data_IF_471549120868
#
_entry.id   IF_471549120868
#
_cell.length_a   1.000
_cell.length_b   1.000
_cell.length_c   1.000
_cell.angle_alpha   90.00
_cell.angle_beta   90.00
_cell.angle_gamma   90.00
#
_symmetry.space_group_name_H-M   'P 1'
#
loop_
_entity.id
_entity.type
_entity.pdbx_description
1 polymer ?
#
# COMPACT_ATOMS: atom_id res chain seq x y z
N UNK A 1 -6.21 -8.46 -22.82
CA UNK A 1 -5.57 -9.35 -22.13
C UNK A 1 -4.66 -9.06 -20.76
N UNK A 2 -5.24 -9.80 -20.12
CA UNK A 2 -4.23 -9.53 -18.78
C UNK A 2 -3.04 -10.51 -19.08
N UNK A 3 -2.13 -10.13 -18.45
CA UNK A 3 -0.91 -11.34 -17.95
C UNK A 3 -0.49 -11.30 -16.52
N UNK A 4 -0.21 -12.54 -15.94
CA UNK A 4 0.62 -12.33 -14.73
C UNK A 4 1.55 -12.89 -14.74
N UNK A 5 2.07 -12.40 -14.05
CA UNK A 5 4.30 -12.36 -14.36
C UNK A 5 4.52 -13.00 -13.08
N UNK A 6 5.34 -13.52 -12.79
CA UNK A 6 6.18 -14.07 -11.27
C UNK A 6 7.26 -14.83 -11.56
N UNK A 7 8.44 -14.51 -10.66
CA UNK A 7 9.78 -15.60 -10.88
C UNK A 7 9.77 -16.87 -10.24
N UNK A 8 8.45 -16.97 -9.39
CA UNK A 8 8.52 -18.05 -8.52
C UNK A 8 7.02 -18.81 -9.10
N UNK A 9 6.91 -20.25 -10.09
CA UNK A 9 6.10 -20.91 -10.66
C UNK A 9 5.43 -21.28 -9.64
N UNK A 10 5.15 -21.51 -8.82
CA UNK A 10 4.65 -22.34 -7.85
C UNK A 10 3.96 -21.26 -7.18
N UNK A 11 4.16 -20.23 -6.50
CA UNK A 11 3.76 -19.23 -6.38
C UNK A 11 2.20 -18.70 -7.01
N UNK A 12 2.68 -18.36 -8.12
CA UNK A 12 1.76 -18.08 -9.59
C UNK A 12 0.81 -18.72 -9.88
N UNK A 13 1.32 -20.11 -10.57
CA UNK A 13 0.30 -21.56 -10.03
C UNK A 13 -0.85 -21.16 -8.96
N UNK A 14 -0.42 -21.30 -7.83
CA UNK A 14 -1.30 -20.99 -6.54
C UNK A 14 -2.25 -19.72 -6.61
N UNK A 15 -1.47 -18.63 -6.78
CA UNK A 15 -2.53 -17.58 -6.99
C UNK A 15 -3.25 -16.91 -8.19
N UNK A 16 -2.57 -17.65 -9.32
CA UNK A 16 -3.80 -17.99 -10.64
C UNK A 16 -4.89 -18.66 -10.43
N UNK A 17 -5.32 -19.40 -9.77
CA UNK A 17 -6.10 -20.13 -9.20
C UNK A 17 -7.04 -18.69 -8.84
N UNK A 18 -6.80 -17.87 -7.60
CA UNK A 18 -7.89 -16.84 -7.40
C UNK A 18 -8.04 -16.14 -8.15
N UNK A 19 -6.87 -15.74 -8.90
CA UNK A 19 -7.41 -14.67 -9.97
C UNK A 19 -8.34 -15.14 -11.53
N UNK A 20 -7.98 -16.21 -11.32
CA UNK A 20 -8.97 -16.98 -12.69
C UNK A 20 -10.75 -16.54 -12.39
N UNK A 21 -10.70 -17.17 -10.94
CA UNK A 21 -12.20 -16.56 -9.87
C UNK A 21 -12.60 -15.44 -10.39
N UNK A 22 -11.73 -14.59 -9.63
CA UNK A 22 -12.27 -13.09 -9.55
C UNK A 22 -11.90 -12.17 -11.21
N UNK A 23 -11.67 -12.83 -12.25
CA UNK A 23 -11.38 -12.32 -13.55
C UNK A 23 -12.83 -13.31 -13.99
N UNK A 24 -13.07 -14.21 -13.93
CA UNK A 24 -14.36 -14.78 -14.34
C UNK A 24 -15.83 -14.06 -13.52
N UNK A 25 -15.73 -13.68 -12.40
CA UNK A 25 -16.89 -12.65 -11.63
C UNK A 25 -17.11 -11.59 -12.04
N UNK A 26 -15.77 -10.73 -12.18
CA UNK A 26 -15.58 -9.34 -12.65
C UNK A 26 -15.65 -8.89 -13.98
N UNK A 27 -15.05 -9.63 -15.07
CA UNK A 27 -14.50 -9.79 -15.71
C UNK A 27 -14.85 -10.78 -17.21
N UNK A 28 -15.88 -11.45 -17.33
CA UNK A 28 -15.36 -12.76 -17.98
C UNK A 28 -15.00 -13.05 -19.22
N UNK A 29 -15.02 -11.65 -19.27
CA UNK A 29 -14.23 -12.23 -20.98
C UNK A 29 -13.52 -11.40 -21.54
N UNK A 30 -12.65 -11.11 -20.42
CA UNK A 30 -11.05 -10.27 -20.02
C UNK A 30 -10.13 -12.15 -20.67
N UNK A 31 -9.02 -11.80 -21.27
CA UNK A 31 -8.04 -12.89 -21.52
C UNK A 31 -7.38 -12.89 -20.14
N UNK A 32 -7.15 -14.13 -19.72
CA UNK A 32 -5.93 -14.08 -18.47
C UNK A 32 -5.01 -14.82 -19.24
N UNK A 33 -3.84 -14.60 -19.62
CA UNK A 33 -2.75 -15.07 -19.31
C UNK A 33 -1.44 -15.55 -18.17
N UNK A 34 -0.51 -16.45 -17.99
CA UNK A 34 0.37 -16.67 -17.10
C UNK A 34 1.10 -17.08 -17.56
N UNK A 35 2.43 -16.65 -17.23
CA UNK A 35 3.54 -16.89 -17.98
C UNK A 35 4.95 -16.65 -16.40
N UNK A 36 6.12 -17.22 -16.41
CA UNK A 36 7.24 -16.73 -15.61
C UNK A 36 8.46 -16.32 -16.83
N UNK A 37 8.23 -16.16 -18.38
CA UNK A 37 8.75 -15.80 -19.17
C UNK A 37 8.44 -14.33 -19.23
N UNK A 38 10.16 -13.50 -19.21
CA UNK A 38 9.52 -12.60 -19.41
C UNK A 38 9.82 -11.86 -20.80
N UNK A 39 10.05 -12.62 -21.83
CA UNK A 39 9.82 -12.22 -23.55
C UNK A 39 8.04 -12.61 -23.50
N UNK A 40 7.91 -13.58 -23.69
CA UNK A 40 6.53 -13.57 -23.14
C UNK A 40 5.66 -12.77 -22.62
N UNK A 41 5.82 -12.44 -21.59
CA UNK A 41 4.70 -11.69 -20.63
C UNK A 41 4.97 -10.52 -21.25
N UNK A 42 5.78 -9.82 -21.36
CA UNK A 42 6.31 -7.98 -21.63
C UNK A 42 6.01 -7.49 -23.11
N UNK A 43 5.92 -8.92 -24.00
CA UNK A 43 6.16 -8.33 -25.64
C UNK A 43 4.96 -7.46 -26.02
N UNK A 44 5.26 -6.14 -26.50
CA UNK A 44 4.41 -5.43 -26.59
C UNK A 44 3.32 -4.75 -25.69
N UNK A 45 3.58 -5.37 -24.09
CA UNK A 45 2.57 -4.95 -23.39
C UNK A 45 2.68 -3.05 -23.19
N UNK A 46 1.63 -2.82 -22.94
CA UNK A 46 1.70 -1.55 -22.55
C UNK A 46 1.30 -0.56 -21.44
N UNK A 47 0.90 -1.21 -20.53
CA UNK A 47 0.75 -0.99 -18.96
C UNK A 47 1.46 -2.12 -18.38
N UNK A 48 2.43 -1.93 -17.18
CA UNK A 48 2.64 -2.91 -16.31
C UNK A 48 2.20 -2.47 -15.04
N UNK A 49 1.42 -3.46 -14.55
CA UNK A 49 1.52 -2.71 -12.38
C UNK A 49 2.06 -3.72 -12.30
N UNK A 50 3.00 -3.49 -11.43
CA UNK A 50 4.84 -3.57 -10.35
C UNK A 50 3.87 -3.69 -8.94
N UNK A 51 4.13 -5.08 -8.90
CA UNK A 51 3.97 -5.26 -7.35
C UNK A 51 4.84 -6.39 -6.78
N UNK A 52 6.09 -5.82 -6.43
CA UNK A 52 7.33 -7.22 -5.59
C UNK A 52 7.18 -6.75 -4.28
N UNK A 53 7.71 -7.72 -3.93
CA UNK A 53 8.14 -7.70 -2.20
C UNK A 53 9.31 -8.95 -2.35
N UNK A 54 10.69 -8.12 -2.67
CA UNK A 54 11.89 -8.72 -2.48
C UNK A 54 12.07 -9.10 -1.02
N UNK A 55 12.33 -10.55 -1.06
CA UNK A 55 13.01 -11.36 -0.12
C UNK A 55 11.26 -12.19 0.62
N UNK A 56 10.44 -11.17 0.50
CA UNK A 56 8.88 -11.83 0.92
C UNK A 56 8.23 -11.32 2.40
N UNK A 57 7.45 -11.94 2.45
CA UNK A 57 7.07 -11.37 4.20
C UNK A 57 7.60 -11.70 5.32
N UNK A 58 8.87 -12.83 5.05
CA UNK A 58 9.70 -13.58 6.00
C UNK A 58 10.73 -12.33 6.63
N UNK A 59 11.50 -12.00 5.50
CA UNK A 59 12.52 -11.04 5.64
C UNK A 59 11.54 -9.35 5.94
N UNK A 60 10.89 -8.81 5.70
CA UNK A 60 9.76 -7.69 6.52
C UNK A 60 9.67 -8.24 7.94
N UNK A 61 9.34 -9.27 8.41
CA UNK A 61 9.68 -9.54 9.38
C UNK A 61 10.68 -8.98 10.66
N UNK A 62 11.68 -9.93 9.57
CA UNK A 62 13.01 -10.07 10.07
C UNK A 62 13.76 -7.98 10.09
N UNK A 63 12.94 -7.52 9.07
CA UNK A 63 13.55 -5.65 9.14
C UNK A 63 12.97 -5.20 10.13
N UNK A 64 11.43 -5.65 10.87
CA UNK A 64 11.04 -5.01 11.91
C UNK A 64 11.50 -5.22 12.68
N UNK A 65 11.78 -6.82 13.19
CA UNK A 65 12.05 -7.46 14.08
C UNK A 65 13.98 -6.64 15.00
N UNK A 66 14.73 -6.31 13.81
CA UNK A 66 16.37 -6.40 14.12
C UNK A 66 16.24 -4.54 14.60
N UNK A 67 15.05 -3.88 13.33
CA UNK A 67 15.15 -2.35 14.48
C UNK A 67 14.41 -2.04 15.33
N UNK A 68 13.55 -3.31 16.17
CA UNK A 68 12.76 -2.98 17.48
C UNK A 68 14.24 -3.45 18.23
N UNK A 69 14.72 -4.21 18.08
CA UNK A 69 15.79 -4.98 18.98
C UNK A 69 16.71 -3.83 19.51
N UNK A 70 17.13 -2.86 18.27
CA UNK A 70 17.90 -1.70 18.79
C UNK A 70 16.84 -0.45 19.34
N UNK A 71 15.68 -0.41 19.66
CA UNK A 71 14.78 0.66 20.29
C UNK A 71 14.61 1.79 18.92
N UNK A 72 14.60 0.93 18.02
CA UNK A 72 14.49 1.91 16.77
C UNK A 72 13.22 1.46 16.00
N UNK A 73 11.85 1.98 15.09
CA UNK A 73 10.67 1.88 14.43
C UNK A 73 10.79 0.44 13.79
N UNK A 74 10.41 -0.32 13.82
CA UNK A 74 10.02 -1.82 13.11
C UNK A 74 9.24 -1.50 12.29
N UNK A 75 9.18 -0.51 11.18
CA UNK A 75 8.27 -0.47 10.15
C UNK A 75 8.63 -0.82 8.76
N UNK A 76 7.73 -1.27 8.17
CA UNK A 76 8.20 -1.34 6.53
C UNK A 76 8.68 -0.73 5.69
N UNK A 77 8.87 0.71 5.59
CA UNK A 77 9.17 1.57 4.32
C UNK A 77 9.72 3.00 5.20
N UNK A 78 10.01 3.10 6.82
CA UNK A 78 10.49 3.96 7.30
C UNK A 78 11.57 3.22 7.90
N UNK A 79 12.54 4.56 8.50
CA UNK A 79 13.92 3.77 9.15
C UNK A 79 14.99 2.85 8.75
N UNK A 80 15.04 2.07 9.65
CA UNK A 80 16.31 0.93 9.42
C UNK A 80 15.89 0.01 8.21
N UNK A 81 14.73 -0.72 8.65
CA UNK A 81 13.83 -1.52 8.23
C UNK A 81 13.80 -1.04 6.69
N UNK A 82 12.68 0.02 6.40
CA UNK A 82 12.60 0.32 5.25
C UNK A 82 13.79 0.58 4.44
N UNK A 83 15.23 1.09 4.97
CA UNK A 83 16.00 1.21 4.12
C UNK A 83 16.24 -0.41 3.37
N UNK A 84 16.88 -1.05 4.26
CA UNK A 84 17.00 -2.77 4.09
C UNK A 84 16.06 -2.98 2.93
N UNK A 85 15.01 -2.81 2.73
CA UNK A 85 13.76 -3.55 2.20
C UNK A 85 14.01 -2.70 0.86
N UNK A 86 14.23 -1.36 0.63
CA UNK A 86 14.59 -0.23 -0.42
C UNK A 86 15.72 -0.67 -1.19
N UNK A 87 17.02 -1.18 -0.19
CA UNK A 87 18.56 -1.17 -1.02
C UNK A 87 18.07 -3.25 -1.60
N UNK A 88 16.80 -3.77 -0.97
CA UNK A 88 16.55 -4.86 -1.48
C UNK A 88 15.85 -4.53 -3.31
N UNK A 89 15.04 -3.96 -2.64
CA UNK A 89 13.73 -3.30 -3.81
C UNK A 89 14.42 -3.05 -5.31
N UNK A 90 15.62 -2.12 -5.07
CA UNK A 90 15.99 -1.20 -6.22
C UNK A 90 16.72 -1.97 -7.32
N UNK A 91 17.19 -2.95 -7.15
CA UNK A 91 18.23 -3.93 -8.38
C UNK A 91 16.70 -4.98 -8.92
N UNK A 92 15.98 -5.43 -8.61
CA UNK A 92 15.16 -6.14 -9.41
C UNK A 92 14.25 -4.64 -9.91
N UNK A 93 13.49 -3.99 -9.51
CA UNK A 93 12.89 -2.77 -10.09
C UNK A 93 13.96 -2.21 -11.58
N UNK A 94 15.23 -2.12 -11.52
CA UNK A 94 15.51 -1.58 -12.65
C UNK A 94 15.89 -2.46 -13.80
N UNK A 95 16.01 -4.33 -13.10
CA UNK A 95 16.21 -5.19 -13.99
C UNK A 95 14.57 -5.20 -14.82
N UNK A 96 13.20 -4.55 -14.00
CA UNK A 96 12.25 -4.56 -14.97
C UNK A 96 11.90 -3.80 -15.64
N UNK A 97 12.49 -2.59 -15.46
CA UNK A 97 12.28 -1.39 -16.65
C UNK A 97 13.47 -1.70 -17.69
N UNK A 98 14.52 -2.55 -17.43
CA UNK A 98 14.91 -2.83 -18.73
C UNK A 98 14.99 -3.86 -19.24
N UNK A 99 13.95 -4.64 -18.81
CA UNK A 99 12.52 -5.53 -19.03
C UNK A 99 11.67 -4.95 -20.40
N UNK A 100 11.49 -3.68 -19.99
CA UNK A 100 10.27 -3.65 -20.40
C UNK A 100 10.51 -2.60 -21.70
N UNK A 101 11.89 -1.82 -21.04
CA UNK A 101 12.31 -1.38 -22.49
C UNK A 101 12.51 -1.97 -23.61
N UNK A 102 12.99 -3.41 -23.38
CA UNK A 102 13.39 -4.28 -24.13
C UNK A 102 12.14 -4.77 -24.76
N UNK A 103 10.90 -5.28 -24.38
CA UNK A 103 9.84 -6.25 -25.09
C UNK A 103 8.89 -5.09 -25.36
N UNK A 104 8.55 -4.11 -24.22
CA UNK A 104 7.16 -3.55 -23.99
C UNK A 104 7.14 -2.66 -25.14
N UNK A 105 5.85 -2.28 -25.38
CA UNK A 105 5.36 -1.51 -26.63
C UNK A 105 6.01 -0.23 -26.58
N UNK A 106 6.40 0.76 -27.09
CA UNK A 106 7.01 1.98 -27.43
C UNK A 106 6.01 3.29 -26.81
N UNK A 107 5.32 2.90 -26.10
CA UNK A 107 4.27 3.58 -25.47
C UNK A 107 3.80 3.07 -24.20
N UNK A 108 4.48 1.93 -23.38
CA UNK A 108 4.08 1.55 -22.13
C UNK A 108 4.58 2.66 -21.30
N UNK A 109 3.58 2.34 -19.72
CA UNK A 109 3.50 2.90 -18.42
C UNK A 109 3.72 1.51 -17.72
N UNK A 110 5.24 1.67 -16.76
CA UNK A 110 4.99 1.22 -15.56
C UNK A 110 4.04 1.74 -14.03
N UNK A 111 3.39 1.22 -13.69
CA UNK A 111 2.80 1.89 -12.42
C UNK A 111 3.38 1.01 -11.50
N UNK A 112 3.93 1.48 -10.12
CA UNK A 112 4.69 0.56 -9.33
C UNK A 112 4.02 1.22 -8.28
N UNK A 113 3.59 -0.08 -7.50
CA UNK A 113 3.25 -0.29 -6.16
C UNK A 113 3.84 -0.74 -4.57
N UNK A 114 5.11 -1.33 -5.15
CA UNK A 114 5.96 -1.46 -4.40
C UNK A 114 6.99 -0.90 -3.62
N UNK A 115 7.40 -0.87 -2.28
CA UNK A 115 7.87 -0.15 -1.53
C UNK A 115 8.93 -0.75 -1.30
N UNK A 116 9.77 0.04 -0.28
CA UNK A 116 9.80 1.94 -0.41
C UNK A 116 9.18 2.42 -1.30
N UNK A 117 8.44 3.17 -1.93
CA UNK A 117 8.18 3.80 -2.81
C UNK A 117 8.84 5.01 -3.28
N UNK A 118 9.17 5.66 -1.89
CA UNK A 118 10.04 7.21 -2.50
C UNK A 118 11.22 6.82 -2.63
N UNK A 119 12.56 5.58 -2.12
CA UNK A 119 13.64 5.07 -2.32
C UNK A 119 13.54 4.34 -3.77
N UNK A 120 12.28 3.76 -3.79
CA UNK A 120 12.67 3.58 -5.36
C UNK A 120 12.61 4.52 -6.45
N UNK A 121 11.08 5.29 -6.52
CA UNK A 121 11.19 6.83 -7.17
C UNK A 121 12.61 7.08 -7.04
N UNK A 122 13.29 7.29 -6.29
CA UNK A 122 14.52 8.57 -6.48
C UNK A 122 15.63 7.39 -6.91
N UNK A 123 15.80 6.29 -6.70
CA UNK A 123 16.42 5.32 -7.70
C UNK A 123 16.59 4.61 -8.99
N UNK A 124 15.19 4.30 -9.86
CA UNK A 124 14.61 4.37 -10.80
C UNK A 124 14.83 5.85 -11.67
N UNK A 125 14.61 7.20 -10.67
CA UNK A 125 14.79 8.89 -11.72
C UNK A 125 16.07 8.97 -11.99
N UNK A 126 17.11 7.93 -10.85
CA UNK A 126 18.82 8.66 -11.00
C UNK A 126 19.29 7.64 -12.40
N UNK A 127 18.92 5.87 -11.65
CA UNK A 127 19.77 4.74 -12.78
C UNK A 127 18.70 4.75 -14.15
N UNK A 128 17.42 5.23 -14.27
CA UNK A 128 16.86 5.26 -15.31
C UNK A 128 15.95 6.29 -15.72
N UNK A 129 16.81 7.63 -16.14
CA UNK A 129 15.82 8.73 -15.86
C UNK A 129 14.96 8.83 -17.26
N UNK A 130 14.71 8.07 -18.16
CA UNK A 130 14.00 8.26 -19.09
C UNK A 130 13.08 7.23 -19.33
N UNK A 131 12.70 6.37 -18.49
CA UNK A 131 12.28 5.21 -18.07
C UNK A 131 10.69 5.64 -17.58
N UNK A 132 9.45 5.24 -18.12
CA UNK A 132 8.31 6.41 -18.25
C UNK A 132 7.81 4.91 -16.40
N UNK A 133 7.94 5.39 -16.03
CA UNK A 133 7.28 4.78 -14.53
C UNK A 133 7.04 5.93 -13.73
N UNK A 134 5.44 5.32 -12.64
CA UNK A 134 4.58 6.15 -11.82
C UNK A 134 4.87 5.25 -10.39
N UNK A 135 5.22 6.00 -9.53
CA UNK A 135 5.24 5.62 -8.05
C UNK A 135 4.02 5.56 -7.18
N UNK A 136 3.27 4.97 -6.96
CA UNK A 136 1.89 4.98 -6.44
C UNK A 136 1.91 4.62 -4.99
N UNK A 137 1.17 5.22 -4.21
CA UNK A 137 0.29 4.57 -2.93
C UNK A 137 -1.00 5.03 -2.67
N UNK A 138 -1.59 3.92 -1.77
CA UNK A 138 -3.24 4.11 -0.97
C UNK A 138 -3.42 5.25 -0.51
N UNK A 139 -2.54 5.15 0.84
CA UNK A 139 -2.23 5.98 2.25
C UNK A 139 -3.00 7.30 1.56
N UNK A 140 -2.68 8.44 0.95
CA UNK A 140 -3.16 9.76 0.70
C UNK A 140 -5.12 9.04 0.18
N UNK A 141 -5.11 8.32 -0.55
CA UNK A 141 -6.92 8.04 -0.66
C UNK A 141 -7.24 7.52 0.55
N UNK A 142 -6.77 6.54 1.16
CA UNK A 142 -7.26 6.05 2.38
C UNK A 142 -7.36 7.48 3.67
N UNK A 143 -6.86 8.27 3.12
CA UNK A 143 -7.12 9.56 4.23
C UNK A 143 -7.91 10.17 3.71
N UNK A 144 -8.21 10.08 2.53
CA UNK A 144 -8.93 11.15 1.62
C UNK A 144 -10.82 10.28 1.81
N UNK A 145 -10.57 8.95 2.02
CA UNK A 145 -12.03 7.83 2.25
C UNK A 145 -12.11 8.45 3.90
N UNK A 146 -11.43 8.40 4.79
CA UNK A 146 -11.72 8.38 5.96
C UNK A 146 -12.10 10.43 6.10
N UNK A 147 -11.35 11.24 5.87
CA UNK A 147 -12.06 12.61 5.61
C UNK A 147 -13.50 12.27 5.14
N UNK A 148 -13.85 11.57 4.33
CA UNK A 148 -15.40 11.51 3.71
C UNK A 148 -16.00 11.16 4.41
N UNK A 149 -15.36 9.94 5.17
CA UNK A 149 -16.36 9.29 6.64
C UNK A 149 -16.75 10.38 7.92
N UNK A 150 -15.77 10.98 8.00
CA UNK A 150 -15.79 11.81 9.15
C UNK A 150 -16.44 13.34 8.20
N UNK A 151 -17.02 13.40 7.42
CA UNK A 151 -17.70 14.82 6.46
C UNK A 151 -19.48 13.78 6.28
N UNK A 152 -19.28 12.57 6.51
CA UNK A 152 -20.37 12.01 6.08
C UNK A 152 -20.74 12.28 4.38
N UNK A 153 -19.82 11.83 3.53
CA UNK A 153 -19.90 11.99 2.22
C UNK A 153 -19.42 11.08 1.41
N UNK A 154 -19.53 10.70 -0.15
CA UNK A 154 -19.14 9.98 -1.40
C UNK A 154 -17.38 10.46 -0.98
N UNK A 155 -16.14 10.05 -1.16
CA UNK A 155 -15.46 10.45 -1.80
C UNK A 155 -15.37 10.74 -2.96
N UNK A 156 -15.92 10.87 -3.71
CA UNK A 156 -15.90 10.99 -4.92
C UNK A 156 -16.35 12.67 -4.72
N UNK A 157 -17.13 12.97 -3.85
CA UNK A 157 -17.52 14.64 -3.54
C UNK A 157 -16.24 15.43 -2.89
N UNK A 158 -15.15 15.02 -2.86
CA UNK A 158 -13.90 15.30 -2.20
C UNK A 158 -13.12 16.01 -3.17
N UNK A 159 -12.28 17.11 -3.45
CA UNK A 159 -10.66 17.94 -4.01
C UNK A 159 -10.09 18.01 -2.98
N UNK A 160 -9.20 17.74 -3.28
CA UNK A 160 -7.64 17.82 -2.20
C UNK A 160 -6.39 18.23 -2.86
N UNK A 161 -5.83 19.00 -2.24
CA UNK A 161 -4.51 19.58 -2.84
C UNK A 161 -3.38 18.98 -1.71
N UNK A 162 -2.37 18.25 -2.35
CA UNK A 162 -1.32 17.96 -1.71
C UNK A 162 -0.37 17.58 -1.76
N UNK A 163 0.60 17.84 -1.05
CA UNK A 163 2.51 17.68 -1.25
C UNK A 163 3.22 17.21 -0.61
N UNK A 164 4.30 16.82 -1.22
CA UNK A 164 5.52 16.36 -0.30
C UNK A 164 5.81 14.85 -0.91
N UNK A 165 6.80 14.21 -0.53
CA UNK A 165 7.56 13.16 -0.86
C UNK A 165 6.28 12.06 -0.18
N UNK A 166 6.38 10.43 -0.58
CA UNK A 166 5.68 9.76 -0.70
C UNK A 166 5.35 9.42 1.11
N UNK A 167 4.38 8.87 1.74
CA UNK A 167 4.35 8.71 3.44
C UNK A 167 5.01 10.13 4.62
N UNK A 168 5.32 11.42 3.55
CA UNK A 168 5.44 12.33 3.79
C UNK A 168 5.01 13.55 3.32
N UNK A 169 4.08 13.52 3.51
CA UNK A 169 2.93 14.44 2.46
C UNK A 169 2.10 15.28 3.62
N UNK A 170 1.39 16.14 3.44
CA UNK A 170 0.14 17.58 3.40
C UNK A 170 -0.74 17.21 2.42
N UNK A 171 -2.00 17.90 3.36
CA UNK A 171 -2.92 18.22 2.78
C UNK A 171 -3.08 19.87 2.99
N UNK A 172 -3.30 20.64 2.15
CA UNK A 172 -3.53 22.02 2.04
C UNK A 172 -4.47 22.64 2.53
N UNK A 173 -5.35 21.98 1.59
CA UNK A 173 -6.79 21.88 0.82
C UNK A 173 -7.89 21.01 1.16
N UNK A 174 -8.55 20.79 1.26
CA UNK A 174 -10.10 19.73 1.02
C UNK A 174 -11.39 20.65 0.86
N UNK A 175 -12.01 20.16 -0.50
CA UNK A 175 -12.78 20.76 -0.41
C UNK A 175 -13.84 19.92 -0.69
N UNK A 176 -15.11 20.04 -0.25
CA UNK A 176 -16.56 19.12 -0.55
C UNK A 176 -17.36 19.61 -1.36
N UNK A 177 -17.92 18.90 -2.06
CA UNK A 177 -18.96 19.59 -3.27
C UNK A 177 -18.87 21.05 -3.63
N UNK A 178 -17.41 21.57 -3.77
CA UNK A 178 -17.07 23.33 -4.02
C UNK A 178 -16.59 23.92 -2.79
N UNK A 179 -17.42 23.78 -1.63
CA UNK A 179 -17.07 24.18 -0.52
C UNK A 179 -15.45 23.77 0.44
N UNK A 180 -14.68 24.77 0.53
CA UNK A 180 -13.94 24.45 1.47
C UNK A 180 -14.07 23.99 3.11
N UNK A 181 -14.03 23.02 3.73
CA UNK A 181 -13.92 22.16 4.65
C UNK A 181 -12.68 22.12 5.33
N UNK A 182 -11.83 22.32 4.79
CA UNK A 182 -9.85 21.91 5.76
C UNK A 182 -10.38 22.24 7.05
N UNK A 183 -11.12 23.40 7.66
CA UNK A 183 -10.80 24.01 9.10
C UNK A 183 -12.01 23.09 9.81
N UNK A 184 -12.94 22.56 9.12
CA UNK A 184 -13.78 22.13 10.19
C UNK A 184 -12.86 20.40 10.37
N UNK A 185 -12.13 20.22 9.13
CA UNK A 185 -11.20 18.89 9.35
C UNK A 185 -10.23 19.08 10.40
N UNK A 186 -9.52 20.20 10.50
CA UNK A 186 -8.34 20.24 11.16
C UNK A 186 -8.95 20.25 12.78
N UNK A 187 -10.25 20.85 12.97
CA UNK A 187 -10.65 20.85 14.35
C UNK A 187 -11.27 19.28 14.50
N UNK A 188 -11.23 18.64 13.86
CA UNK A 188 -11.70 17.23 14.28
C UNK A 188 -10.23 16.16 14.39
N UNK A 189 -9.70 16.81 13.60
CA UNK A 189 -8.66 15.29 13.65
C UNK A 189 -7.62 16.30 14.60
N UNK A 190 -7.26 17.52 14.93
CA UNK A 190 -7.27 17.70 16.22
C UNK A 190 -7.65 17.14 17.42
N UNK A 191 -8.65 16.35 17.73
CA UNK A 191 -9.66 16.06 18.69
C UNK A 191 -9.30 14.72 18.78
N UNK A 192 -9.42 14.02 17.42
CA UNK A 192 -10.25 12.66 17.75
C UNK A 192 -8.84 11.83 16.45
N UNK A 193 -8.21 12.65 15.49
CA UNK A 193 -7.48 12.55 14.09
C UNK A 193 -8.47 11.99 13.09
N UNK A 194 -8.04 10.51 12.28
CA UNK A 194 -8.91 10.34 11.31
C UNK A 194 -9.66 8.90 11.54
N UNK A 195 -10.15 9.44 12.46
CA UNK A 195 -11.56 8.65 13.07
C UNK A 195 -12.84 8.83 13.36
N UNK A 196 -14.21 8.79 12.96
CA UNK A 196 -15.03 9.06 13.62
C UNK A 196 -15.11 9.48 14.88
N UNK A 197 -15.56 10.34 15.29
CA UNK A 197 -15.63 10.25 16.69
C UNK A 197 -16.77 9.12 17.29
N UNK A 198 -17.91 8.93 16.30
CA UNK A 198 -18.46 7.48 17.42
C UNK A 198 -17.77 6.39 16.78
N UNK A 199 -16.77 6.17 16.41
CA UNK A 199 -15.78 5.10 15.87
C UNK A 199 -14.66 4.89 16.98
N UNK A 200 -14.28 5.95 17.52
CA UNK A 200 -12.63 6.44 18.40
C UNK A 200 -12.62 5.44 19.12
N UNK A 201 -13.37 5.39 20.43
CA UNK A 201 -12.96 4.40 21.68
C UNK A 201 -13.15 3.22 21.17
N UNK A 202 -14.09 2.62 20.24
CA UNK A 202 -14.18 1.10 19.68
C UNK A 202 -12.83 1.04 18.85
N UNK A 203 -12.49 2.02 18.00
CA UNK A 203 -11.09 2.37 17.00
C UNK A 203 -9.81 1.68 18.18
N UNK A 204 -9.68 1.96 19.35
CA UNK A 204 -8.70 2.03 19.83
C UNK A 204 -8.56 0.35 20.84
N UNK A 205 -9.62 -0.20 20.86
CA UNK A 205 -9.58 -1.32 21.59
C UNK A 205 -9.61 -2.62 19.90
N UNK A 206 -9.88 -2.50 19.14
CA UNK A 206 -10.21 -3.61 17.70
C UNK A 206 -8.84 -3.44 17.30
N UNK A 207 -8.71 -2.68 16.46
CA UNK A 207 -7.20 -2.65 15.96
C UNK A 207 -6.13 -1.50 16.24
N UNK A 208 -5.63 -1.76 17.62
CA UNK A 208 -4.86 -1.23 17.94
C UNK A 208 -3.49 -0.18 17.13
N UNK A 209 -2.98 -1.10 16.66
CA UNK A 209 -1.57 -0.48 15.58
C UNK A 209 -2.05 0.25 14.41
N UNK A 210 -3.16 -0.59 13.78
CA UNK A 210 -3.64 -0.09 12.38
C UNK A 210 -4.74 1.70 12.65
N UNK A 211 -5.17 1.36 13.58
CA UNK A 211 -5.58 3.07 14.63
C UNK A 211 -4.94 3.74 14.92
N UNK A 212 -3.99 3.15 15.44
CA UNK A 212 -3.09 4.78 16.50
C UNK A 212 -2.61 5.35 14.86
N UNK A 213 -1.88 4.30 13.59
CA UNK A 213 -1.69 4.87 12.51
C UNK A 213 -2.74 6.21 11.85
N UNK A 214 -4.30 6.50 12.00
CA UNK A 214 -5.18 7.41 11.80
C UNK A 214 -5.46 8.22 13.20
N UNK A 215 -5.50 7.88 14.31
CA UNK A 215 -5.04 8.47 15.53
C UNK A 215 -4.26 9.59 15.79
N UNK A 216 -2.81 8.99 15.68
CA UNK A 216 -1.86 9.97 15.89
C UNK A 216 -1.81 10.76 15.08
N UNK A 217 -2.15 11.17 14.16
CA UNK A 217 -2.56 12.37 13.08
C UNK A 217 -3.16 13.35 14.33
N UNK A 218 -4.02 13.43 15.32
CA UNK A 218 -3.92 14.34 15.98
C UNK A 218 -2.72 15.12 16.88
N UNK A 219 -1.66 14.47 16.98
CA UNK A 219 -0.93 14.49 17.75
C UNK A 219 -0.05 15.64 16.80
N UNK A 220 0.04 15.28 15.71
CA UNK A 220 0.85 15.89 14.47
C UNK A 220 0.06 17.43 14.15
N UNK A 221 -1.19 17.37 14.25
CA UNK A 221 -2.30 18.24 13.58
C UNK A 221 -1.90 19.45 14.89
N UNK A 222 -1.80 19.30 16.28
CA UNK A 222 -1.57 19.88 17.10
C UNK A 222 -0.57 20.73 17.49
N UNK A 223 0.71 19.80 16.80
CA UNK A 223 2.03 20.76 16.49
C UNK A 223 2.10 21.22 14.98
N UNK A 224 1.27 20.81 14.38
CA UNK A 224 1.53 21.58 12.57
C UNK A 224 0.21 22.06 12.09
N UNK A 225 -0.59 23.31 13.02
CA UNK A 225 -1.91 23.16 12.92
C UNK A 225 -2.25 23.86 11.62
N UNK A 226 -1.42 24.28 10.62
CA UNK A 226 -1.73 24.89 9.50
C UNK A 226 -1.81 23.68 8.38
N UNK A 227 -1.55 22.75 8.52
CA UNK A 227 -2.07 21.64 7.75
C UNK A 227 -2.77 20.47 8.01
N UNK A 228 -3.36 19.34 7.19
CA UNK A 228 -3.62 18.04 7.57
C UNK A 228 -2.23 16.79 7.56
N UNK A 229 -2.02 16.42 7.84
CA UNK A 229 -1.09 15.18 7.86
C UNK A 229 -1.44 14.01 7.09
N UNK A 230 -0.19 13.43 6.00
CA UNK A 230 -0.68 12.21 6.29
C UNK A 230 -0.29 11.55 7.32
N UNK A 231 -0.44 10.17 7.71
CA UNK A 231 -1.11 9.13 8.92
C UNK A 231 0.60 9.13 9.19
N UNK A 232 1.33 8.86 8.22
CA UNK A 232 2.91 8.35 8.09
C UNK A 232 3.89 9.60 8.82
N UNK A 233 3.41 10.62 9.02
CA UNK A 233 4.47 11.34 9.37
C UNK A 233 4.52 11.03 11.18
N UNK A 234 3.60 10.08 11.51
CA UNK A 234 3.67 9.70 12.67
C UNK A 234 5.11 8.84 13.53
N UNK A 235 5.95 8.13 11.86
CA UNK A 235 7.52 7.52 11.98
C UNK A 235 8.01 8.52 11.93
N UNK A 236 7.85 9.60 12.13
CA UNK A 236 9.30 10.80 11.94
C UNK A 236 9.12 11.51 12.99
N UNK A 237 7.77 11.38 13.55
CA UNK A 237 8.05 12.87 14.87
C UNK A 237 7.46 12.41 15.98
N UNK A 238 6.76 10.87 16.34
CA UNK A 238 6.41 10.44 17.22
C UNK A 238 7.40 8.87 17.45
N UNK A 239 8.51 8.86 17.23
CA UNK A 239 9.33 8.01 16.89
C UNK A 239 9.31 7.01 18.73
N UNK A 240 9.91 8.13 19.31
CA UNK A 240 9.81 6.84 20.92
C UNK A 240 8.44 6.16 21.42
N UNK A 241 7.16 7.68 21.32
CA UNK A 241 5.94 7.15 21.56
C UNK A 241 5.19 5.26 20.98
N UNK A 242 6.34 5.45 19.07
CA UNK A 242 5.77 4.23 18.97
C UNK A 242 6.20 3.44 19.43
N UNK A 243 7.67 3.26 19.76
CA UNK A 243 8.30 2.27 19.62
C UNK A 243 7.91 1.31 20.78
N UNK A 244 7.32 2.80 21.82
CA UNK A 244 6.92 1.98 23.05
C UNK A 244 5.55 1.18 22.96
N UNK A 245 4.91 0.92 22.15
CA UNK A 245 3.96 0.33 21.63
C UNK A 245 3.89 -0.90 21.09
N UNK A 246 5.04 -0.52 19.76
CA UNK A 246 5.80 -2.00 18.99
C UNK A 246 5.81 -3.06 20.10
N UNK A 247 5.11 -4.37 18.87
CA UNK A 247 5.48 -5.60 19.74
C UNK A 247 6.39 -6.18 18.67
N UNK A 248 7.75 -6.72 19.38
CA UNK A 248 8.67 -7.52 18.66
C UNK A 248 8.30 -9.11 18.30
N UNK A 249 6.89 -9.12 18.82
CA UNK A 249 6.52 -11.05 18.78
C UNK A 249 5.40 -10.93 18.20
N UNK A 250 5.00 -9.50 17.66
CA UNK A 250 3.73 -9.13 17.05
C UNK A 250 3.67 -8.39 16.09
N UNK A 251 5.11 -8.46 15.60
CA UNK A 251 5.25 -7.59 13.98
C UNK A 251 4.00 -6.92 12.61
N UNK A 252 3.74 -6.03 12.45
CA UNK A 252 2.62 -5.73 11.32
C UNK A 252 3.48 -6.96 10.42
N UNK A 253 4.26 -7.37 10.08
CA UNK A 253 4.90 -8.54 8.92
C UNK A 253 3.82 -9.53 9.25
N UNK A 254 4.24 -10.13 10.96
CA UNK A 254 3.53 -11.06 11.19
C UNK A 254 2.38 -11.41 11.17
N UNK A 255 1.50 -9.95 11.45
CA UNK A 255 0.38 -9.78 11.36
C UNK A 255 -0.49 -10.26 9.89
N UNK A 256 0.47 -9.34 9.23
CA UNK A 256 -0.01 -9.63 7.84
C UNK A 256 0.09 -11.57 7.27
N UNK A 257 1.21 -11.99 7.60
CA UNK A 257 1.61 -13.37 7.36
C UNK A 257 -0.25 -14.14 7.98
N UNK A 258 -0.14 -14.10 9.04
CA UNK A 258 -1.80 -14.77 10.00
C UNK A 258 -2.38 -14.48 9.36
N UNK A 259 -2.88 -13.23 8.94
CA UNK A 259 -4.22 -13.06 8.66
C UNK A 259 -4.25 -13.19 6.98
N UNK A 260 -3.66 -12.16 5.51
CA UNK A 260 -3.93 -12.08 4.25
C UNK A 260 -3.13 -13.33 3.89
N UNK A 261 -2.14 -13.65 4.38
CA UNK A 261 -0.91 -14.88 3.59
C UNK A 261 -2.54 -16.22 3.91
N UNK A 262 -2.30 -16.27 5.11
CA UNK A 262 -3.21 -17.65 5.50
C UNK A 262 -4.44 -17.97 4.79
N UNK A 263 -5.07 -17.18 4.54
CA UNK A 263 -6.70 -16.34 4.33
C UNK A 263 -6.28 -17.08 3.06
N UNK A 264 -4.99 -16.55 1.70
CA UNK A 264 -5.38 -16.96 0.40
C UNK A 264 -4.60 -18.27 0.24
N UNK A 265 -3.64 -19.20 1.01
CA UNK A 265 -3.83 -20.46 1.44
C UNK A 265 -4.74 -21.33 1.60
N UNK A 266 -5.93 -21.23 2.15
CA UNK A 266 -6.91 -21.09 2.66
C UNK A 266 -7.70 -21.50 1.20
N UNK A 267 -7.81 -20.43 0.87
CA UNK A 267 -8.87 -20.00 -0.72
C UNK A 267 -8.08 -21.09 -1.72
N UNK A 268 -6.80 -21.03 -2.19
CA UNK A 268 -6.35 -21.79 -2.90
C UNK A 268 -6.27 -23.67 -2.34
N UNK A 269 -6.22 -23.69 -1.49
CA UNK A 269 -6.69 -25.25 -0.87
C UNK A 269 -7.45 -25.64 -1.40
N UNK A 270 -9.15 -24.76 -0.94
CA UNK A 270 -10.34 -24.99 -1.15
C UNK A 270 -10.79 -25.09 -2.67
N UNK A 271 -9.94 -24.26 -3.60
CA UNK A 271 -10.21 -24.48 -4.84
C UNK A 271 -9.28 -25.60 -5.76
N UNK A 272 -8.04 -25.72 -4.69
CA UNK A 272 -7.56 -27.02 -5.76
C UNK A 272 -8.44 -28.62 -5.18
N UNK A 273 -9.52 -28.37 -4.29
CA UNK A 273 -10.48 -29.48 -4.06
C UNK A 273 -11.61 -29.35 -5.06
N UNK A 274 -11.92 -28.17 -5.78
CA UNK A 274 -12.84 -27.91 -6.53
C UNK A 274 -13.98 -27.40 -5.79
N UNK A 275 -13.84 -26.87 -4.60
CA UNK A 275 -14.61 -26.04 -3.91
C UNK A 275 -15.04 -24.18 -4.41
N UNK A 276 -15.78 -23.98 -3.64
CA UNK A 276 -16.06 -22.53 -4.07
C UNK A 276 -15.36 -21.69 -2.67
N UNK A 277 -15.13 -20.51 -3.24
CA UNK A 277 -14.63 -19.95 -2.02
C UNK A 277 -15.15 -18.28 -1.94
N UNK A 278 -15.57 -17.48 -0.92
CA UNK A 278 -16.06 -15.92 -0.63
C UNK A 278 -15.10 -15.09 -1.43
N UNK A 279 -15.53 -14.82 -3.32
CA UNK A 279 -14.59 -13.63 -3.88
C UNK A 279 -14.30 -12.45 -3.02
N UNK A 280 -15.44 -11.79 -2.11
CA UNK A 280 -15.52 -10.71 -0.87
C UNK A 280 -13.92 -10.31 -0.58
N UNK A 281 -13.94 -11.25 0.10
CA UNK A 281 -12.51 -11.20 0.91
C UNK A 281 -11.14 -10.71 -0.57
N UNK A 282 -11.29 -10.84 -1.16
CA UNK A 282 -9.98 -10.77 -2.32
C UNK A 282 -10.50 -9.11 -3.62
N UNK A 283 -11.27 -8.73 -2.73
CA UNK A 283 -12.25 -7.34 -3.88
C UNK A 283 -11.43 -6.08 -1.94
N UNK A 284 -10.23 -6.53 -1.63
CA UNK A 284 -10.46 -5.09 -0.63
C UNK A 284 -9.54 -4.22 -1.12
N UNK A 285 -10.26 -2.64 -1.28
CA UNK A 285 -9.84 -1.50 -2.05
C UNK A 285 -10.95 -1.36 -3.18
N UNK A 286 -11.31 -2.02 -3.20
CA UNK A 286 -12.34 -1.71 -4.63
C UNK A 286 -13.23 -0.92 -3.82
N UNK A 287 -12.66 0.69 -3.46
CA UNK A 287 -13.56 1.43 -2.77
C UNK A 287 -14.40 1.89 -4.30
N UNK A 288 -15.46 1.69 -4.14
CA UNK A 288 -16.80 2.41 -5.01
C UNK A 288 -17.65 1.23 -6.16
N UNK A 289 -18.29 0.63 -5.98
CA UNK A 289 -19.58 0.75 -7.20
C UNK A 289 -20.38 2.17 -6.95
#
# INVERSE_FOLDING_TARGET
>A
ELWLYDIDQERQEKVSLIVKEVVKDLRPSLELKISTDEEETFTDADFIMAQMRVGGLKMRVKDEQISLKHGCIGQETCGAGGMAYGMRTIGPMIHLIDVCEKYASKTYWIVNYSNPAAIVAKATQTLRPNARILNICDMPVEVEARMAEILDTDLSNLEVDYFGLNHYGWFTKVQCNGEDVTEKLKKHVAEYGYVSKASYEDALVKDPDWLHTFTNAKKIVNYFPDYLPNTYWQYYLLGDDIVDYMDINNTRGMQVIHGRETKSREAVTKLENGEKIDLTQFYVGVHGK
#
